data_IF_794429868261
#
_entry.id   IF_794429868261
#
_cell.length_a   1.000
_cell.length_b   1.000
_cell.length_c   1.000
_cell.angle_alpha   90.00
_cell.angle_beta   90.00
_cell.angle_gamma   90.00
#
_symmetry.space_group_name_H-M   'P 1'
#
loop_
_entity.id
_entity.type
_entity.pdbx_description
1 polymer ?
#
# COMPACT_ATOMS: atom_id res chain seq x y z
N UNK A 1 3.27 15.46 -4.66
CA UNK A 1 2.91 16.48 -4.23
C UNK A 1 3.43 16.03 -2.25
N UNK A 2 4.01 17.21 -1.70
CA UNK A 2 4.35 17.00 -0.62
C UNK A 2 4.20 17.89 0.37
N UNK A 3 3.67 17.64 1.70
CA UNK A 3 3.55 18.48 2.72
C UNK A 3 4.15 18.51 4.10
N UNK A 4 3.85 19.58 5.29
CA UNK A 4 5.02 19.70 6.15
C UNK A 4 4.45 17.78 7.06
N UNK A 5 5.21 16.87 7.52
CA UNK A 5 4.69 16.27 8.10
C UNK A 5 3.96 16.53 9.45
N UNK A 6 4.27 17.79 10.20
CA UNK A 6 3.62 18.40 11.76
C UNK A 6 1.99 18.58 10.71
N UNK A 7 1.62 18.80 9.82
CA UNK A 7 0.17 18.96 9.55
C UNK A 7 -0.31 17.48 9.85
N UNK A 8 0.24 16.39 10.34
CA UNK A 8 -0.75 15.55 10.41
C UNK A 8 -0.41 14.69 11.67
N UNK A 9 -1.56 13.98 12.38
CA UNK A 9 -1.10 13.26 13.63
C UNK A 9 -0.75 11.82 12.96
N UNK A 10 -0.15 11.30 14.45
CA UNK A 10 0.12 10.35 14.37
C UNK A 10 -0.66 8.84 14.31
N UNK A 11 -0.77 8.13 13.87
CA UNK A 11 -1.77 6.68 13.92
C UNK A 11 -1.24 5.42 13.51
N UNK A 12 -1.70 4.35 14.46
CA UNK A 12 -1.28 3.17 13.82
C UNK A 12 -1.04 2.83 12.76
N UNK A 13 -1.68 3.24 11.83
CA UNK A 13 -1.98 3.16 10.28
C UNK A 13 -1.10 4.14 9.22
N UNK A 14 -0.09 4.80 10.45
CA UNK A 14 0.74 5.82 9.62
C UNK A 14 -0.02 6.92 9.80
N UNK A 15 0.36 8.58 9.26
CA UNK A 15 -0.07 10.04 9.08
C UNK A 15 -1.73 9.47 8.93
N UNK A 16 -1.98 10.39 10.19
CA UNK A 16 -4.11 10.53 9.83
C UNK A 16 -3.98 11.55 8.52
N UNK A 17 -4.78 10.57 7.83
CA UNK A 17 -5.27 11.25 6.54
C UNK A 17 -6.31 10.30 6.04
N UNK A 18 -6.85 11.00 5.32
CA UNK A 18 -8.22 10.24 4.74
C UNK A 18 -7.12 9.20 3.98
N UNK A 19 -7.87 7.48 4.19
CA UNK A 19 -7.95 6.64 3.30
C UNK A 19 -8.03 6.58 1.96
N UNK A 20 -7.57 6.27 0.71
CA UNK A 20 -7.85 5.72 -0.40
C UNK A 20 -8.30 4.88 -0.33
N UNK A 21 -9.70 4.35 -1.32
CA UNK A 21 -10.27 3.35 -1.42
C UNK A 21 -10.11 2.61 -3.10
N UNK A 22 -9.26 1.41 -3.31
CA UNK A 22 -9.63 1.06 -4.69
C UNK A 22 -10.07 -0.05 -4.70
N UNK A 23 -11.86 0.15 -5.24
CA UNK A 23 -12.72 -0.42 -5.11
C UNK A 23 -12.50 -1.33 -6.29
N UNK A 24 -12.21 -3.05 -5.68
CA UNK A 24 -12.52 -4.02 -6.67
C UNK A 24 -14.00 -4.44 -6.96
N UNK A 25 -13.66 -5.30 -7.77
CA UNK A 25 -14.99 -6.58 -8.20
C UNK A 25 -15.23 -7.07 -7.28
N UNK A 26 -16.75 -7.43 -7.29
CA UNK A 26 -17.59 -7.47 -6.02
C UNK A 26 -17.92 -6.72 -5.08
N UNK A 27 -17.53 -5.45 -5.16
CA UNK A 27 -18.05 -4.66 -4.43
C UNK A 27 -17.17 -4.40 -3.09
N UNK A 28 -15.48 -5.25 -3.09
CA UNK A 28 -14.76 -4.94 -1.99
C UNK A 28 -13.64 -3.63 -1.93
N UNK A 29 -13.50 -3.43 -1.04
CA UNK A 29 -12.41 -2.18 -1.23
C UNK A 29 -10.97 -2.62 -0.50
N UNK A 30 -10.01 -2.26 -1.33
CA UNK A 30 -8.52 -2.29 -0.77
C UNK A 30 -8.63 -1.21 -0.37
N UNK A 31 -8.47 -0.95 0.74
CA UNK A 31 -8.21 0.19 1.93
C UNK A 31 -6.64 0.81 1.80
N UNK A 32 -6.29 1.77 1.39
CA UNK A 32 -5.11 2.51 1.61
C UNK A 32 -4.56 3.45 2.49
N UNK A 33 -4.41 3.07 3.82
CA UNK A 33 -4.26 4.41 4.72
C UNK A 33 -3.08 5.22 5.12
N UNK A 34 -2.77 6.23 5.93
CA UNK A 34 -1.60 6.95 5.51
C UNK A 34 -0.28 6.34 5.29
N UNK A 35 0.00 4.89 6.00
CA UNK A 35 1.32 4.47 5.94
C UNK A 35 0.74 3.66 4.13
N UNK A 36 0.16 3.69 3.95
CA UNK A 36 0.32 3.21 2.06
C UNK A 36 0.51 4.34 1.03
N UNK A 37 -0.14 5.43 1.92
CA UNK A 37 -0.48 6.35 0.76
C UNK A 37 0.52 7.85 1.00
N UNK A 38 1.40 7.65 2.38
CA UNK A 38 2.33 9.04 2.30
C UNK A 38 3.62 8.33 2.72
N UNK A 39 4.86 8.82 1.86
CA UNK A 39 6.15 8.68 2.21
C UNK A 39 6.61 9.67 3.11
N UNK A 40 7.22 8.68 4.28
CA UNK A 40 8.35 9.84 4.77
C UNK A 40 9.71 9.89 4.20
N UNK A 41 10.18 11.39 3.78
CA UNK A 41 11.20 11.19 2.61
C UNK A 41 12.54 11.71 4.14
N UNK A 42 11.86 12.79 4.84
CA UNK A 42 12.91 12.95 6.41
C UNK A 42 12.01 13.74 7.20
N UNK A 43 12.68 14.08 8.12
CA UNK A 43 12.02 14.33 9.41
C UNK A 43 10.91 15.44 9.65
N UNK A 44 10.65 16.38 8.22
CA UNK A 44 9.54 17.28 8.18
C UNK A 44 8.47 16.94 7.14
N UNK A 45 9.34 15.84 5.89
CA UNK A 45 8.45 15.94 4.61
C UNK A 45 7.43 14.65 4.84
N UNK A 46 6.63 14.70 4.03
CA UNK A 46 6.08 13.61 3.79
C UNK A 46 5.01 13.83 2.09
N UNK A 47 5.44 13.26 1.62
CA UNK A 47 5.04 12.86 -0.08
C UNK A 47 3.71 12.10 -0.42
N UNK A 48 3.20 12.22 -1.18
CA UNK A 48 2.21 11.58 -1.85
C UNK A 48 2.72 10.58 -2.56
N UNK A 49 2.56 9.01 -1.90
CA UNK A 49 3.46 7.94 -2.70
C UNK A 49 2.62 7.48 -4.62
N UNK A 50 2.07 8.05 -4.83
CA UNK A 50 1.73 8.39 -6.39
C UNK A 50 2.45 9.13 -7.06
N UNK A 51 2.70 8.33 -8.41
CA UNK A 51 3.44 8.56 -9.50
C UNK A 51 2.85 8.85 -10.83
N UNK A 52 2.81 10.46 -11.52
CA UNK A 52 1.57 9.55 -12.86
C UNK A 52 2.74 9.06 -13.63
N UNK A 53 2.35 8.26 -14.44
CA UNK A 53 2.42 7.42 -15.48
C UNK A 53 2.76 8.23 -16.59
N UNK A 54 4.15 7.78 -17.20
CA UNK A 54 4.56 7.89 -18.56
C UNK A 54 3.65 8.30 -19.30
N UNK A 55 3.48 9.15 -20.07
CA UNK A 55 2.23 9.33 -21.01
C UNK A 55 2.56 8.00 -22.27
N UNK A 56 3.72 8.21 -22.94
CA UNK A 56 4.23 7.60 -24.14
C UNK A 56 3.79 5.99 -23.53
N UNK A 57 4.38 5.91 -21.97
CA UNK A 57 3.69 4.60 -21.67
C UNK A 57 1.94 4.26 -21.69
N UNK A 58 1.63 4.93 -21.43
CA UNK A 58 -0.19 5.29 -21.14
C UNK A 58 -0.94 4.96 -22.29
N UNK A 59 -0.03 5.46 -23.42
CA UNK A 59 -0.54 5.42 -24.58
C UNK A 59 -0.62 3.48 -25.41
N UNK A 60 -0.13 3.07 -24.56
CA UNK A 60 -0.02 1.53 -25.26
C UNK A 60 -1.18 0.53 -24.94
N UNK A 61 -1.96 0.50 -25.89
CA UNK A 61 -2.90 -0.54 -25.85
C UNK A 61 -2.71 -1.33 -24.94
N UNK A 62 -3.99 -1.21 -23.48
CA UNK A 62 -3.61 -3.06 -22.74
C UNK A 62 -2.62 -2.67 -21.42
N UNK A 63 -2.22 -0.93 -21.20
CA UNK A 63 -1.33 -0.35 -19.97
C UNK A 63 -2.66 -0.41 -19.32
N UNK A 64 -2.18 -0.86 -17.80
CA UNK A 64 -2.95 -0.68 -16.79
C UNK A 64 -3.52 0.91 -16.01
N UNK A 65 -4.50 1.07 -16.07
CA UNK A 65 -4.83 2.47 -15.39
C UNK A 65 -4.07 2.62 -14.42
N UNK A 66 -3.90 1.91 -13.71
CA UNK A 66 -3.01 2.12 -12.38
C UNK A 66 -2.41 0.63 -12.10
N UNK A 67 -0.95 0.87 -11.70
CA UNK A 67 -0.08 0.16 -10.99
C UNK A 67 0.72 0.49 -9.87
N UNK A 68 -0.19 -1.20 -8.81
CA UNK A 68 0.35 -1.11 -7.63
C UNK A 68 1.42 -1.34 -7.49
N UNK A 69 2.86 -0.83 -6.26
CA UNK A 69 4.01 -0.72 -6.61
C UNK A 69 4.27 -1.74 -4.82
N UNK A 70 5.54 -2.04 -4.75
CA UNK A 70 5.98 -2.70 -3.33
C UNK A 70 5.65 -1.51 -2.49
N UNK A 71 6.01 -0.64 -2.22
CA UNK A 71 5.37 0.49 -1.09
C UNK A 71 3.94 0.10 -0.92
N UNK A 72 3.00 -0.05 -1.52
CA UNK A 72 1.58 0.24 -1.45
C UNK A 72 1.22 -1.10 -0.50
N UNK A 73 2.43 -2.06 -1.14
CA UNK A 73 2.22 -3.60 -0.89
C UNK A 73 2.46 -4.07 0.73
N UNK A 74 3.91 -3.13 1.16
CA UNK A 74 4.13 -3.07 2.53
C UNK A 74 2.97 -3.62 3.85
N UNK A 75 3.62 -4.22 4.19
CA UNK A 75 3.03 -4.68 5.60
C UNK A 75 1.32 -5.28 5.25
N UNK A 76 1.22 -5.57 4.24
CA UNK A 76 0.08 -6.44 3.58
C UNK A 76 0.14 -7.67 2.96
N UNK A 77 -0.67 -8.76 3.92
CA UNK A 77 -0.26 -9.96 3.25
C UNK A 77 -0.91 -10.39 1.73
N UNK A 78 -0.14 -10.81 0.78
CA UNK A 78 -0.71 -11.08 -0.55
C UNK A 78 -0.62 -12.68 -0.73
N UNK A 79 -2.19 -13.02 -0.65
CA UNK A 79 -2.24 -14.34 -1.07
C UNK A 79 -2.66 -14.47 -3.20
N UNK A 80 -1.74 -15.38 -3.75
CA UNK A 80 -1.81 -15.40 -5.39
C UNK A 80 -2.73 -17.14 -5.41
N UNK A 81 -4.04 -17.21 -5.31
CA UNK A 81 -4.59 -18.18 -5.77
C UNK A 81 -4.57 -18.49 -7.18
N UNK A 82 -3.11 -19.05 -7.38
CA UNK A 82 -2.77 -19.28 -9.16
C UNK A 82 -4.05 -20.75 -9.64
N UNK A 83 -4.68 -21.41 -8.88
CA UNK A 83 -5.62 -22.39 -9.29
C UNK A 83 -7.00 -21.71 -9.29
N UNK A 84 -7.18 -20.75 -8.74
CA UNK A 84 -8.73 -20.12 -8.40
C UNK A 84 -8.79 -18.75 -9.57
N UNK A 85 -7.58 -18.65 -9.79
CA UNK A 85 -7.13 -17.19 -10.27
C UNK A 85 -7.63 -16.00 -9.29
N UNK A 86 -7.60 -16.05 -8.03
CA UNK A 86 -7.75 -14.87 -7.45
C UNK A 86 -6.36 -14.24 -6.60
N UNK A 87 -6.64 -13.21 -6.60
CA UNK A 87 -5.78 -12.54 -5.54
C UNK A 87 -6.92 -12.32 -4.29
N UNK A 88 -6.36 -12.91 -2.89
CA UNK A 88 -6.44 -12.00 -1.83
C UNK A 88 -5.47 -11.01 -0.95
N UNK A 89 -6.23 -10.17 -0.53
CA UNK A 89 -5.44 -9.20 0.20
C UNK A 89 -5.97 -8.88 1.48
N UNK A 90 -5.34 -8.91 2.70
CA UNK A 90 -5.18 -8.73 4.05
C UNK A 90 -5.60 -7.13 3.98
N UNK A 91 -5.86 -6.62 5.45
CA UNK A 91 -5.86 -5.20 5.85
C UNK A 91 -4.09 -5.02 6.53
N UNK A 92 -4.30 -3.97 6.44
CA UNK A 92 -2.96 -3.49 6.62
C UNK A 92 -2.53 -4.41 8.11
N UNK A 93 -1.62 -4.39 8.27
CA UNK A 93 -1.25 -6.02 9.61
C UNK A 93 -0.79 -4.58 10.85
N UNK A 94 -0.30 -3.35 10.57
CA UNK A 94 0.07 -2.53 11.22
C UNK A 94 -1.33 -2.65 12.21
N UNK A 95 -2.50 -2.09 11.26
CA UNK A 95 -4.02 -2.13 12.06
C UNK A 95 -4.38 -3.45 13.17
N UNK A 96 -3.61 -4.64 13.01
CA UNK A 96 -3.43 -6.17 13.77
C UNK A 96 -2.26 -6.03 14.65
N UNK A 97 -1.08 -4.93 15.36
CA UNK A 97 -0.29 -4.95 15.83
C UNK A 97 0.76 -6.00 15.31
N UNK A 98 1.24 -6.00 14.24
CA UNK A 98 2.20 -6.72 13.60
C UNK A 98 2.44 -6.44 12.25
N UNK A 99 3.78 -6.88 11.75
CA UNK A 99 4.22 -6.16 10.34
C UNK A 99 4.75 -7.58 9.78
N UNK A 100 5.26 -7.25 8.27
CA UNK A 100 6.02 -8.48 7.61
C UNK A 100 7.26 -8.92 8.39
N UNK A 101 8.27 -7.63 8.88
CA UNK A 101 9.20 -7.99 9.57
C UNK A 101 9.05 -8.91 10.74
N UNK A 102 7.61 -8.83 11.73
CA UNK A 102 7.41 -9.99 13.23
C UNK A 102 7.47 -11.01 12.54
N UNK A 103 7.77 -11.67 11.34
CA UNK A 103 7.51 -13.08 11.13
C UNK A 103 9.45 -13.97 11.55
N UNK A 104 9.05 -14.64 12.37
CA UNK A 104 10.23 -15.96 13.38
C UNK A 104 10.78 -16.35 11.66
N UNK A 105 11.89 -15.80 11.22
CA UNK A 105 12.63 -17.03 10.08
C UNK A 105 13.38 -18.03 10.10
N UNK A 106 13.46 -17.70 11.68
CA UNK A 106 14.40 -18.91 12.65
C UNK A 106 13.84 -20.18 12.81
N UNK A 107 12.69 -20.48 12.36
CA UNK A 107 11.64 -21.71 12.90
C UNK A 107 11.76 -22.47 11.41
N UNK A 108 11.83 -22.00 10.74
CA UNK A 108 11.60 -22.92 9.49
C UNK A 108 13.17 -23.33 8.34
N UNK A 109 14.13 -22.96 9.13
CA UNK A 109 15.53 -23.83 8.46
C UNK A 109 15.73 -24.91 9.10
N UNK A 110 14.85 -25.87 8.55
CA UNK A 110 15.39 -27.79 8.50
C UNK A 110 16.41 -27.78 7.83
#
# INVERSE_FOLDING_TARGET
>A
MCYRASAFGSTRAGPGVASIDLMLDGGRNWTLPGASSLVQVDGQTLCFGFVEMDPAAAAVPGTPAVVVRGFQMLDNLLLFDLEKGTLWISELLLEMRTHCGNFNFTMGSS
#
